data_IF_496172957994
#
_entry.id   IF_496172957994
#
_cell.length_a   1.000
_cell.length_b   1.000
_cell.length_c   1.000
_cell.angle_alpha   90.00
_cell.angle_beta   90.00
_cell.angle_gamma   90.00
#
_symmetry.space_group_name_H-M   'P 1'
#
loop_
_entity.id
_entity.type
_entity.pdbx_description
1 polymer ?
#
# COMPACT_ATOMS: atom_id res chain seq x y z
N UNK A 1 34.19 -50.13 -11.99
CA UNK A 1 34.81 -49.35 -10.99
C UNK A 1 34.18 -47.84 -11.73
N UNK A 2 34.27 -47.23 -12.89
CA UNK A 2 33.96 -46.31 -13.02
C UNK A 2 32.39 -45.50 -12.67
N UNK A 3 31.34 -46.40 -12.44
CA UNK A 3 29.89 -46.52 -12.09
C UNK A 3 30.16 -45.10 -11.03
N UNK A 4 30.39 -46.36 -10.02
CA UNK A 4 30.95 -45.80 -8.56
C UNK A 4 31.33 -44.60 -8.46
N UNK A 5 32.59 -44.50 -9.38
CA UNK A 5 33.34 -42.97 -8.74
C UNK A 5 32.09 -41.90 -10.03
N UNK A 6 31.81 -42.20 -10.65
CA UNK A 6 30.36 -41.40 -11.30
C UNK A 6 29.35 -40.49 -10.29
N UNK A 7 29.05 -41.56 -9.36
CA UNK A 7 27.77 -41.97 -8.56
C UNK A 7 27.96 -40.82 -7.33
N UNK A 8 29.51 -41.04 -6.77
CA UNK A 8 30.04 -40.42 -5.87
C UNK A 8 30.40 -38.59 -6.34
N UNK A 9 31.12 -38.52 -7.39
CA UNK A 9 31.03 -37.38 -7.94
C UNK A 9 29.60 -36.52 -8.13
N UNK A 10 28.90 -37.22 -8.43
CA UNK A 10 27.55 -36.50 -8.81
C UNK A 10 26.89 -35.87 -7.08
N UNK A 11 26.74 -37.05 -6.09
CA UNK A 11 26.24 -36.61 -5.02
C UNK A 11 27.63 -35.68 -4.17
N UNK A 12 28.63 -35.67 -4.77
CA UNK A 12 29.98 -34.57 -4.08
C UNK A 12 29.49 -32.93 -4.62
N UNK A 13 28.86 -32.57 -5.99
CA UNK A 13 28.47 -31.62 -6.70
C UNK A 13 27.26 -31.40 -6.34
N UNK A 14 26.27 -32.18 -5.97
CA UNK A 14 25.16 -31.77 -5.26
C UNK A 14 25.26 -31.49 -3.59
N UNK A 15 25.81 -32.05 -2.85
CA UNK A 15 25.98 -31.62 -2.05
C UNK A 15 26.62 -30.17 -1.15
N UNK A 16 27.77 -29.76 -3.12
CA UNK A 16 28.92 -28.72 -2.74
C UNK A 16 27.60 -27.80 -3.47
N UNK A 17 26.51 -27.50 -3.96
CA UNK A 17 25.79 -26.82 -4.62
C UNK A 17 24.41 -26.60 -3.85
N UNK A 18 24.00 -27.21 -2.52
CA UNK A 18 23.69 -27.22 -1.56
C UNK A 18 24.22 -26.56 -0.70
N UNK A 19 25.40 -26.73 -0.33
CA UNK A 19 25.96 -25.86 0.72
C UNK A 19 26.40 -24.33 0.40
N UNK A 20 26.14 -24.16 -1.31
CA UNK A 20 26.09 -22.53 -1.88
C UNK A 20 24.42 -21.86 -1.74
N UNK A 21 24.22 -22.26 -0.58
CA UNK A 21 22.75 -21.58 -0.62
C UNK A 21 22.94 -19.89 -0.52
N UNK A 22 22.99 -18.91 -1.79
CA UNK A 22 23.30 -17.88 -2.08
C UNK A 22 21.80 -17.23 -0.93
N UNK A 23 21.39 -16.92 -0.08
CA UNK A 23 20.49 -15.98 0.49
C UNK A 23 19.84 -15.80 -0.87
N UNK A 24 18.56 -16.13 -1.21
CA UNK A 24 17.47 -15.45 -2.31
C UNK A 24 17.39 -14.63 -1.27
N UNK A 25 17.53 -12.97 -1.44
CA UNK A 25 16.73 -11.86 -1.09
C UNK A 25 15.53 -11.69 -1.89
N UNK A 26 14.71 -12.54 -1.79
CA UNK A 26 13.30 -12.54 -1.84
C UNK A 26 13.56 -11.32 -0.98
N UNK A 27 13.52 -9.96 -1.82
CA UNK A 27 13.83 -8.46 -1.29
C UNK A 27 12.74 -8.16 -0.41
N UNK A 28 12.26 -7.92 1.01
CA UNK A 28 11.48 -7.03 1.35
C UNK A 28 11.70 -6.16 0.27
N UNK A 29 10.40 -4.97 -0.36
CA UNK A 29 10.06 -4.07 -0.88
C UNK A 29 11.42 -2.98 -0.74
N UNK A 30 12.20 -2.95 -1.73
CA UNK A 30 13.59 -2.61 -1.70
C UNK A 30 13.22 -0.75 -1.17
N UNK A 31 14.76 -0.61 -0.54
CA UNK A 31 15.13 0.57 0.08
C UNK A 31 14.34 1.65 -0.89
N UNK A 32 13.98 1.99 -2.01
CA UNK A 32 13.14 2.91 -2.76
C UNK A 32 11.76 2.79 -3.20
N UNK A 33 11.07 1.78 -2.74
CA UNK A 33 9.28 1.41 -2.45
C UNK A 33 8.33 2.50 -2.33
N UNK A 34 7.49 2.66 -2.46
CA UNK A 34 6.12 3.49 -2.34
C UNK A 34 5.06 2.39 -2.39
N UNK A 35 4.78 2.15 -0.82
CA UNK A 35 3.56 1.03 -1.01
C UNK A 35 2.28 1.99 -0.69
N UNK A 36 1.11 1.58 -0.93
CA UNK A 36 -0.09 2.27 -1.29
C UNK A 36 -1.21 1.15 -0.30
N UNK A 37 -1.84 1.32 0.40
CA UNK A 37 -3.52 0.74 0.98
C UNK A 37 -4.29 1.35 0.94
N UNK A 38 -5.45 1.02 0.63
CA UNK A 38 -6.41 1.47 0.70
C UNK A 38 -7.91 0.40 1.21
N UNK A 39 -8.16 0.60 2.63
CA UNK A 39 -9.75 -0.28 3.10
C UNK A 39 -10.45 0.72 2.64
N UNK A 40 -11.33 0.48 1.65
CA UNK A 40 -12.83 0.71 1.59
C UNK A 40 -13.71 0.68 2.61
N UNK A 41 -14.59 1.41 3.13
CA UNK A 41 -15.10 0.68 4.12
C UNK A 41 -16.66 1.11 4.06
N UNK A 42 -17.50 0.42 3.16
CA UNK A 42 -19.06 0.73 3.18
C UNK A 42 -19.81 0.51 4.71
N UNK A 43 -20.21 2.06 5.30
CA UNK A 43 -20.89 2.06 6.12
C UNK A 43 -22.35 2.84 6.60
N UNK A 44 -23.10 2.15 6.27
CA UNK A 44 -24.33 2.63 5.62
C UNK A 44 -24.68 4.24 4.54
N UNK A 45 -24.80 5.34 5.04
CA UNK A 45 -24.79 6.63 4.70
C UNK A 45 -23.34 7.07 4.14
N UNK A 46 -22.90 6.60 4.37
CA UNK A 46 -21.26 6.98 3.86
C UNK A 46 -20.20 5.77 3.32
N UNK A 47 -19.09 6.15 2.79
CA UNK A 47 -18.17 5.30 2.39
C UNK A 47 -17.27 5.61 3.04
N UNK A 48 -16.17 4.97 3.76
CA UNK A 48 -14.83 5.70 4.81
C UNK A 48 -13.77 5.16 3.95
N UNK A 49 -12.94 5.58 3.75
CA UNK A 49 -11.33 5.15 3.11
C UNK A 49 -10.74 5.32 4.69
N UNK A 50 -9.46 4.43 5.02
CA UNK A 50 -8.06 4.50 5.15
C UNK A 50 -7.37 4.24 4.25
N UNK A 51 -6.58 5.35 4.08
CA UNK A 51 -5.56 5.47 3.14
C UNK A 51 -4.34 5.28 4.02
N UNK A 52 -3.33 4.38 3.09
CA UNK A 52 -1.91 4.39 4.09
C UNK A 52 -0.71 4.70 2.80
N UNK A 53 0.02 5.37 3.39
CA UNK A 53 1.24 5.20 2.25
C UNK A 53 2.41 4.77 2.87
N UNK A 54 3.25 4.35 2.70
CA UNK A 54 4.64 3.21 3.00
C UNK A 54 5.62 3.95 2.55
N UNK A 55 6.44 4.50 3.04
CA UNK A 55 7.66 5.01 2.39
C UNK A 55 8.88 3.98 3.33
N UNK A 56 9.54 3.50 2.20
CA UNK A 56 10.75 3.16 2.07
C UNK A 56 11.57 3.64 2.62
N UNK A 57 13.11 3.27 3.23
CA UNK A 57 14.00 4.59 3.62
C UNK A 57 14.29 5.45 2.85
N UNK A 58 14.38 5.40 1.70
CA UNK A 58 15.09 6.77 0.58
C UNK A 58 13.99 7.54 0.80
N UNK A 59 12.75 7.39 0.38
CA UNK A 59 11.69 7.85 0.02
C UNK A 59 11.55 8.76 1.39
N UNK A 60 11.75 7.97 2.32
CA UNK A 60 10.90 8.13 3.73
C UNK A 60 12.11 9.79 4.56
N UNK A 61 13.20 9.26 4.04
CA UNK A 61 14.40 10.72 4.28
C UNK A 61 14.13 11.61 3.19
N UNK A 62 13.92 11.94 2.06
CA UNK A 62 13.18 13.11 1.45
C UNK A 62 11.76 13.46 2.05
N UNK A 63 11.04 12.61 2.48
CA UNK A 63 9.68 13.35 2.82
C UNK A 63 10.36 14.04 4.27
N UNK A 64 11.10 12.99 5.30
CA UNK A 64 11.20 14.04 6.62
C UNK A 64 12.07 14.94 6.07
N UNK A 65 12.87 15.49 5.58
CA UNK A 65 13.61 16.85 5.26
C UNK A 65 12.73 17.82 4.48
N UNK A 66 11.48 17.57 3.67
CA UNK A 66 10.15 18.53 3.30
C UNK A 66 9.17 18.70 4.93
N UNK A 67 8.84 17.77 5.31
CA UNK A 67 7.97 17.88 6.77
C UNK A 67 9.16 18.48 7.19
N UNK A 68 10.35 18.56 7.58
CA UNK A 68 11.14 19.53 8.56
C UNK A 68 11.53 20.68 8.04
N UNK A 69 11.67 20.91 6.28
CA UNK A 69 11.96 22.42 6.26
C UNK A 69 10.68 23.27 5.72
N UNK A 70 9.61 22.66 5.77
CA UNK A 70 8.05 23.59 5.57
C UNK A 70 7.01 22.71 6.39
N UNK A 71 6.76 23.65 7.51
CA UNK A 71 5.46 22.84 8.39
C UNK A 71 4.13 23.05 7.75
N UNK A 72 3.52 23.54 6.74
CA UNK A 72 2.36 23.33 5.53
C UNK A 72 2.84 22.42 4.46
N UNK A 73 3.80 21.25 4.61
CA UNK A 73 4.54 20.78 3.25
C UNK A 73 2.70 19.55 3.82
N UNK A 74 3.27 19.23 5.20
CA UNK A 74 2.23 17.70 5.59
C UNK A 74 0.73 17.72 4.83
N UNK A 75 0.25 19.01 5.56
CA UNK A 75 -1.24 19.41 5.06
C UNK A 75 -1.28 19.05 3.58
N UNK A 76 -0.61 19.59 2.71
CA UNK A 76 -0.65 20.24 1.53
C UNK A 76 -0.42 18.61 0.90
N UNK A 77 0.81 18.03 1.35
CA UNK A 77 0.61 16.58 0.71
C UNK A 77 -0.49 15.75 1.33
N UNK A 78 -1.29 15.33 2.00
CA UNK A 78 -2.78 14.99 2.69
C UNK A 78 -3.62 15.17 1.44
N UNK A 79 -3.63 16.88 1.36
CA UNK A 79 -4.61 17.09 -0.08
C UNK A 79 -4.47 16.85 -0.98
N UNK A 80 -3.12 16.51 -1.81
CA UNK A 80 -2.73 15.93 -2.76
C UNK A 80 -3.27 14.50 -3.44
N UNK A 81 -2.66 13.73 -2.02
CA UNK A 81 -2.70 12.34 -1.90
C UNK A 81 -4.67 11.92 -1.87
N UNK A 82 -4.92 13.19 -1.44
CA UNK A 82 -6.84 12.48 -0.82
C UNK A 82 -7.26 12.78 -2.64
N UNK A 83 -6.84 14.07 -3.19
CA UNK A 83 -7.07 14.62 -4.72
C UNK A 83 -6.94 13.01 -6.17
N UNK A 84 -5.51 12.63 -5.48
CA UNK A 84 -5.27 10.94 -6.35
C UNK A 84 -6.07 10.30 -5.97
N UNK A 85 -7.91 10.07 -4.69
CA UNK A 85 -8.27 9.04 -4.81
C UNK A 85 -9.71 9.91 -5.55
N UNK A 86 -10.10 8.36 -5.93
CA UNK A 86 -11.59 8.67 -7.26
C UNK A 86 -12.60 7.65 -6.65
N UNK A 87 -13.43 8.54 -5.81
CA UNK A 87 -14.31 7.42 -6.07
C UNK A 87 -15.92 7.76 -6.43
N UNK A 88 -16.65 7.20 -7.29
CA UNK A 88 -17.84 7.39 -7.81
C UNK A 88 -18.83 6.43 -7.55
N UNK A 89 -19.85 6.94 -7.09
CA UNK A 89 -21.36 6.21 -7.10
C UNK A 89 -21.98 6.58 -8.17
N UNK A 90 -22.82 5.35 -8.87
CA UNK A 90 -23.45 5.60 -10.39
C UNK A 90 -22.01 6.45 -10.99
N UNK A 91 -22.83 7.47 -11.66
CA UNK A 91 -22.25 8.26 -12.22
C UNK A 91 -21.80 9.59 -11.70
N UNK A 92 -21.88 9.68 -10.18
CA UNK A 92 -21.49 10.82 -9.93
C UNK A 92 -19.88 10.72 -8.83
N UNK A 93 -19.52 11.53 -9.35
CA UNK A 93 -18.00 11.44 -8.54
C UNK A 93 -17.92 12.34 -6.92
N UNK A 94 -17.94 11.53 -5.95
CA UNK A 94 -18.06 11.63 -4.63
C UNK A 94 -16.47 12.68 -3.71
N UNK A 95 -16.42 13.63 -3.71
CA UNK A 95 -15.08 14.21 -3.09
C UNK A 95 -14.95 13.24 -1.50
N UNK A 96 -13.85 12.88 -1.39
CA UNK A 96 -13.26 12.58 -0.78
C UNK A 96 -12.51 13.17 0.55
N UNK A 97 -13.76 13.78 1.49
CA UNK A 97 -13.57 14.34 2.39
C UNK A 97 -12.05 14.13 3.65
N UNK A 98 -11.22 14.63 4.33
CA UNK A 98 -10.32 14.42 5.41
C UNK A 98 -10.83 14.72 6.59
N UNK A 99 -10.50 13.81 7.07
CA UNK A 99 -11.35 13.57 8.60
C UNK A 99 -9.93 13.83 9.46
N UNK A 100 -8.99 13.08 9.59
CA UNK A 100 -7.77 13.33 10.51
C UNK A 100 -6.67 12.51 9.50
N UNK A 101 -5.72 12.68 9.94
CA UNK A 101 -4.15 12.13 9.34
C UNK A 101 -2.87 11.90 10.29
N UNK A 102 -2.07 10.67 10.23
CA UNK A 102 -0.56 10.91 11.01
C UNK A 102 0.46 10.16 10.46
N UNK A 103 1.47 10.35 11.17
CA UNK A 103 2.81 10.41 10.46
C UNK A 103 3.12 9.36 11.61
N UNK A 104 3.97 8.01 11.35
CA UNK A 104 4.76 7.58 12.08
C UNK A 104 5.93 7.04 11.31
N UNK A 105 6.89 6.97 12.00
CA UNK A 105 8.76 6.61 11.69
C UNK A 105 8.75 5.65 12.60
N UNK A 106 9.87 4.80 11.60
CA UNK A 106 10.24 3.20 12.14
C UNK A 106 11.51 2.72 11.55
N UNK A 107 12.39 2.18 12.40
CA UNK A 107 13.41 2.02 12.43
C UNK A 107 13.14 1.01 10.81
N UNK A 108 14.47 1.44 9.59
CA UNK A 108 14.57 0.74 8.41
C UNK A 108 15.90 -0.38 8.89
N UNK A 109 16.14 -1.09 7.84
CA UNK A 109 17.11 -2.39 7.45
C UNK A 109 18.61 -2.06 7.19
N UNK A 110 18.20 -0.62 6.02
CA UNK A 110 19.55 0.14 6.21
C UNK A 110 20.03 1.39 7.32
N UNK A 111 19.75 1.32 7.88
CA UNK A 111 19.99 2.52 8.98
C UNK A 111 19.44 3.35 9.08
N UNK A 112 18.14 3.79 8.04
CA UNK A 112 17.37 4.99 8.07
C UNK A 112 16.18 4.79 8.75
N UNK A 113 15.27 5.81 8.48
CA UNK A 113 13.79 5.56 8.85
C UNK A 113 13.22 5.39 7.64
N UNK A 114 11.91 4.67 8.02
CA UNK A 114 10.76 4.14 7.06
C UNK A 114 9.95 5.11 7.41
N UNK A 115 8.94 5.41 6.59
CA UNK A 115 7.83 6.26 7.28
C UNK A 115 6.22 5.88 6.96
N UNK A 116 5.46 5.62 7.55
CA UNK A 116 3.89 5.62 7.06
C UNK A 116 3.01 6.65 7.17
N UNK A 117 2.47 7.50 6.73
CA UNK A 117 1.02 8.55 6.20
C UNK A 117 0.08 7.26 6.71
N UNK A 118 -1.03 7.42 7.40
CA UNK A 118 -2.34 7.58 7.14
C UNK A 118 -3.11 8.51 7.08
N UNK A 119 -4.42 8.53 6.19
CA UNK A 119 -5.27 9.72 6.27
C UNK A 119 -6.73 8.76 6.46
N UNK A 120 -7.23 9.37 7.22
CA UNK A 120 -8.84 8.79 7.39
C UNK A 120 -9.61 9.67 6.56
N UNK A 121 -10.57 9.20 5.32
CA UNK A 121 -11.11 9.77 4.56
C UNK A 121 -13.09 9.49 4.48
N UNK A 122 -13.68 10.05 3.59
CA UNK A 122 -14.88 9.68 4.19
C UNK A 122 -15.91 10.61 2.96
N UNK A 123 -16.73 10.15 2.78
CA UNK A 123 -17.74 10.29 1.63
C UNK A 123 -19.31 10.09 2.05
N UNK A 124 -20.15 11.11 1.83
CA UNK A 124 -21.17 11.01 1.97
C UNK A 124 -22.21 10.26 1.04
N UNK A 125 -22.86 8.90 1.06
CA UNK A 125 -24.18 8.51 0.04
C UNK A 125 -24.78 9.30 -0.29
N UNK A 126 -25.00 9.96 -1.39
CA UNK A 126 -26.60 10.37 -1.14
C UNK A 126 -28.09 9.74 -2.08
N UNK A 127 -28.05 8.37 -1.30
CA UNK A 127 -28.96 8.00 -2.24
C UNK A 127 -28.85 6.06 -0.97
N UNK A 128 -29.97 6.01 -0.82
CA UNK A 128 -30.22 4.34 0.03
C UNK A 128 -30.63 3.67 -1.32
N UNK A 129 -30.53 2.12 -1.04
CA UNK A 129 -31.07 1.25 -2.04
C UNK A 129 -29.36 0.85 -3.01
N UNK A 130 -29.82 -0.04 -4.02
CA UNK A 130 -28.60 -0.62 -4.36
C UNK A 130 -28.03 0.30 -6.05
N UNK A 131 -26.53 0.21 -4.70
CA UNK A 131 -25.59 1.01 -5.95
C UNK A 131 -24.38 0.41 -6.76
N UNK A 132 -23.64 0.55 -7.41
CA UNK A 132 -22.35 0.38 -7.83
C UNK A 132 -21.45 1.89 -7.53
N UNK A 133 -20.41 1.46 -7.41
CA UNK A 133 -19.40 2.05 -6.68
C UNK A 133 -18.45 1.97 -7.30
N UNK A 134 -17.61 2.74 -7.57
CA UNK A 134 -16.09 2.63 -7.99
C UNK A 134 -14.97 3.12 -7.29
N UNK A 135 -14.09 2.80 -7.15
CA UNK A 135 -12.88 3.29 -6.51
C UNK A 135 -11.10 2.97 -7.02
N UNK A 136 -10.82 4.33 -7.22
CA UNK A 136 -9.41 4.27 -7.65
C UNK A 136 -8.12 5.11 -7.51
N UNK A 137 -7.26 4.69 -6.42
CA UNK A 137 -6.06 5.67 -6.21
C UNK A 137 -5.26 6.26 -7.79
N UNK A 138 -4.64 7.16 -7.91
CA UNK A 138 -4.37 7.33 -8.87
C UNK A 138 -2.47 8.05 -8.49
N UNK A 139 -2.36 8.03 -7.28
CA UNK A 139 -1.12 8.50 -7.05
C UNK A 139 -0.57 7.70 -7.37
N UNK A 140 1.45 8.19 -7.55
CA UNK A 140 2.16 7.88 -7.46
C UNK A 140 2.52 6.90 -8.72
N UNK A 141 2.12 7.45 -10.19
CA UNK A 141 2.50 6.55 -11.55
C UNK A 141 3.52 6.49 -11.29
N UNK A 142 3.92 4.67 -11.86
CA UNK A 142 5.19 4.82 -12.42
C UNK A 142 6.22 4.16 -10.90
N UNK A 143 5.85 4.39 -9.93
CA UNK A 143 6.88 4.55 -8.70
C UNK A 143 6.54 2.79 -8.37
N UNK A 144 8.24 2.29 -7.73
CA UNK A 144 8.02 0.68 -7.45
C UNK A 144 7.45 0.86 -6.21
N UNK A 145 6.57 -0.15 -5.93
CA UNK A 145 5.92 -0.94 -4.73
C UNK A 145 4.69 -1.18 -4.89
N UNK A 146 4.15 -1.59 -3.68
CA UNK A 146 2.92 -2.66 -3.89
C UNK A 146 1.56 -1.44 -3.95
N UNK A 147 0.65 -1.70 -4.62
CA UNK A 147 -0.92 -1.26 -4.42
C UNK A 147 -1.78 -2.15 -3.78
N UNK A 148 -2.41 -2.08 -2.74
CA UNK A 148 -3.78 -2.85 -2.35
C UNK A 148 -5.26 -2.24 -2.40
N UNK A 149 -6.14 -2.71 -2.31
CA UNK A 149 -6.82 -1.90 -2.05
C UNK A 149 -8.04 -3.48 -1.76
N UNK A 150 -9.11 -2.96 -0.71
CA UNK A 150 -9.84 -4.15 0.00
C UNK A 150 -11.46 -3.22 0.22
N UNK A 151 -12.39 -3.66 0.31
CA UNK A 151 -13.48 -3.56 0.32
C UNK A 151 -13.67 -4.06 1.94
N UNK A 152 -14.30 -3.27 2.92
CA UNK A 152 -15.39 -4.12 3.88
C UNK A 152 -16.55 -3.52 3.95
N UNK A 153 -17.18 -4.43 4.40
CA UNK A 153 -18.67 -3.91 5.09
C UNK A 153 -19.07 -3.60 6.76
N UNK A 154 -19.31 -2.62 6.59
CA UNK A 154 -19.90 -1.81 7.95
C UNK A 154 -20.85 -1.41 8.02
N UNK A 155 -21.66 -0.90 9.53
CA UNK A 155 -22.46 -0.19 9.53
C UNK A 155 -23.51 -0.07 9.25
N UNK A 156 -24.52 -1.60 8.28
CA UNK A 156 -25.31 -1.89 8.27
C UNK A 156 -25.59 -2.04 6.54
N UNK A 157 -24.27 -1.80 5.98
CA UNK A 157 -24.29 -1.64 4.23
C UNK A 157 -24.09 -3.20 3.65
N UNK A 158 -24.58 -3.26 2.63
CA UNK A 158 -24.19 -4.88 2.08
C UNK A 158 -23.65 -4.70 1.07
N UNK A 159 -22.55 -5.41 1.19
CA UNK A 159 -21.73 -5.58 -0.71
C UNK A 159 -22.34 -6.72 -0.94
N UNK A 160 -22.76 -7.06 -2.49
CA UNK A 160 -23.21 -7.82 -2.99
C UNK A 160 -22.20 -8.34 -4.31
N UNK A 161 -21.32 -7.14 -4.65
CA UNK A 161 -20.12 -7.81 -5.44
C UNK A 161 -19.28 -7.02 -5.16
N UNK A 162 -17.89 -7.38 -5.57
CA UNK A 162 -16.66 -6.55 -5.63
C UNK A 162 -15.88 -6.95 -6.32
N UNK A 163 -15.20 -6.40 -7.49
CA UNK A 163 -13.94 -6.82 -8.03
C UNK A 163 -12.42 -6.92 -7.23
N UNK A 164 -12.32 -6.17 -6.37
CA UNK A 164 -11.31 -6.33 -5.07
C UNK A 164 -12.04 -7.32 -3.89
N UNK A 165 -10.75 -8.14 -2.91
CA UNK A 165 -10.52 -8.47 -2.57
C UNK A 165 -11.86 -8.13 -1.08
N UNK A 166 -12.89 -9.00 -0.31
CA UNK A 166 -13.81 -8.37 0.26
C UNK A 166 -14.44 -9.47 1.17
#
# INVERSE_FOLDING_TARGET
MTLRRGLLALLGALALSMAVAVPAFAHPLGNFTINRFSQVSLNGDRIDVVYVVDYAEIPAFQEKQRITDDAGYLDQRVHDLSGGLLLHVGARRLPLLVGDHSVVFFPGQGGLQTMRLQILLSAATPAAGRQSASYRDTNYPGRLGWKEIVVQQMGGATLLTSTAPS
#
